data_IF_962180275520
#
_entry.id   IF_962180275520
#
_cell.length_a   1.000
_cell.length_b   1.000
_cell.length_c   1.000
_cell.angle_alpha   90.00
_cell.angle_beta   90.00
_cell.angle_gamma   90.00
#
_symmetry.space_group_name_H-M   'P 1'
#
loop_
_entity.id
_entity.type
_entity.pdbx_description
1 polymer ?
#
# COMPACT_ATOMS: atom_id res chain seq x y z
N UNK A 1 7.21 0.79 31.50
CA UNK A 1 7.18 1.25 33.03
C UNK A 1 8.34 2.52 33.61
N UNK A 2 7.79 3.19 34.09
CA UNK A 2 9.18 4.18 33.94
C UNK A 2 9.86 4.33 35.09
N UNK A 3 9.34 3.32 36.20
CA UNK A 3 9.90 2.75 37.48
C UNK A 3 11.47 1.97 37.30
N UNK A 4 12.47 1.93 37.68
CA UNK A 4 13.47 0.95 37.53
C UNK A 4 12.73 -0.27 38.61
N UNK A 5 13.19 -1.34 37.43
CA UNK A 5 12.58 -2.72 38.32
C UNK A 5 13.29 -3.84 39.02
N UNK A 6 13.34 -4.09 40.15
CA UNK A 6 14.31 -4.94 40.77
C UNK A 6 14.40 -6.42 39.98
N UNK A 7 16.13 -6.66 39.98
CA UNK A 7 15.99 -7.77 39.49
C UNK A 7 17.03 -8.63 40.50
N UNK A 8 16.62 -10.23 40.82
CA UNK A 8 17.27 -10.94 41.49
C UNK A 8 17.64 -12.29 41.02
N UNK A 9 18.07 -13.20 40.81
CA UNK A 9 18.75 -14.27 40.38
C UNK A 9 17.62 -15.18 39.99
N UNK A 10 17.42 -15.45 38.79
CA UNK A 10 16.50 -16.31 38.15
C UNK A 10 15.66 -15.33 37.37
N UNK A 11 15.57 -13.98 37.43
CA UNK A 11 14.69 -13.10 36.68
C UNK A 11 15.12 -13.04 35.20
N UNK A 12 14.36 -12.48 34.61
CA UNK A 12 14.29 -12.32 33.25
C UNK A 12 14.68 -10.95 33.11
N UNK A 13 15.79 -10.88 32.21
CA UNK A 13 16.07 -9.36 31.85
C UNK A 13 15.80 -9.50 29.73
N UNK A 14 15.73 -8.68 29.38
CA UNK A 14 15.18 -8.30 28.02
C UNK A 14 16.45 -6.92 27.59
N UNK A 15 16.66 -7.54 26.28
CA UNK A 15 17.90 -6.85 25.40
C UNK A 15 17.09 -5.48 25.41
N UNK A 16 18.19 -4.28 25.33
CA UNK A 16 17.37 -2.85 25.57
C UNK A 16 16.88 -2.35 26.57
N UNK A 17 16.81 -2.97 27.98
CA UNK A 17 16.84 -2.44 29.32
C UNK A 17 18.13 -1.74 29.42
N UNK A 18 18.31 -0.69 30.30
CA UNK A 18 19.44 -0.01 31.02
C UNK A 18 19.44 0.09 32.24
N UNK A 19 20.64 -0.86 32.66
CA UNK A 19 20.94 -1.34 33.77
C UNK A 19 21.33 0.17 34.59
N UNK A 20 20.92 0.30 35.96
CA UNK A 20 21.08 1.43 36.52
C UNK A 20 21.91 1.02 37.54
N UNK A 21 21.93 0.16 38.14
CA UNK A 21 23.05 -0.49 39.86
C UNK A 21 23.34 -1.64 39.83
N UNK A 22 24.73 -2.16 40.09
CA UNK A 22 25.43 -2.96 40.39
C UNK A 22 25.79 -3.44 38.83
N UNK A 23 26.30 -4.85 39.51
CA UNK A 23 27.14 -5.40 38.22
C UNK A 23 26.51 -6.68 38.46
N UNK A 24 26.14 -7.28 37.58
CA UNK A 24 25.28 -8.94 37.77
C UNK A 24 25.77 -9.11 36.26
N UNK A 25 26.38 -10.75 36.25
CA UNK A 25 25.98 -11.51 34.76
C UNK A 25 24.69 -12.36 34.86
N UNK A 26 24.24 -12.11 33.59
CA UNK A 26 23.51 -13.08 33.17
C UNK A 26 23.32 -13.93 31.81
N UNK A 27 22.96 -14.86 32.02
CA UNK A 27 22.78 -16.06 30.43
C UNK A 27 22.00 -15.96 29.55
N UNK A 28 22.56 -15.73 28.77
CA UNK A 28 21.50 -15.50 27.35
C UNK A 28 20.71 -16.66 27.03
N UNK A 29 19.41 -16.29 26.88
CA UNK A 29 18.12 -17.26 26.27
C UNK A 29 18.10 -16.91 24.89
N UNK A 30 17.93 -15.78 24.34
CA UNK A 30 17.61 -15.49 23.05
C UNK A 30 18.48 -13.95 22.80
N UNK A 31 19.11 -14.40 21.11
CA UNK A 31 20.33 -13.84 20.52
C UNK A 31 19.51 -13.63 18.86
N UNK A 32 19.86 -12.34 18.78
CA UNK A 32 20.09 -11.85 17.53
C UNK A 32 18.06 -11.48 17.07
N UNK A 33 17.34 -12.40 16.24
CA UNK A 33 16.07 -12.54 15.97
C UNK A 33 15.40 -12.99 16.87
N UNK A 34 15.44 -13.78 17.82
CA UNK A 34 14.64 -14.12 18.79
C UNK A 34 14.86 -13.04 20.16
N UNK A 35 15.59 -12.05 19.95
CA UNK A 35 15.24 -10.92 21.03
C UNK A 35 13.82 -10.38 21.06
N UNK A 36 13.79 -9.68 22.01
CA UNK A 36 12.24 -8.98 21.89
C UNK A 36 12.12 -7.41 21.03
N UNK A 37 13.39 -7.02 21.00
CA UNK A 37 13.41 -5.79 19.99
C UNK A 37 13.26 -6.34 18.37
N UNK A 38 13.74 -7.50 18.02
CA UNK A 38 13.93 -8.21 16.71
C UNK A 38 12.30 -8.61 16.47
N UNK A 39 11.41 -9.10 17.78
CA UNK A 39 9.85 -9.33 17.15
C UNK A 39 9.58 -7.78 17.01
N UNK A 40 9.69 -7.04 17.75
CA UNK A 40 9.17 -5.97 17.72
C UNK A 40 9.34 -5.38 16.42
N UNK A 41 10.45 -5.26 15.98
CA UNK A 41 10.73 -4.10 14.90
C UNK A 41 10.41 -5.33 13.47
N UNK A 42 10.18 -7.30 13.32
CA UNK A 42 9.26 -7.81 12.82
C UNK A 42 7.48 -7.65 12.68
N UNK A 43 7.20 -7.22 14.13
CA UNK A 43 5.19 -6.63 13.65
C UNK A 43 5.50 -5.72 13.23
N UNK A 44 5.92 -4.50 13.87
CA UNK A 44 5.98 -3.34 12.97
C UNK A 44 6.28 -3.01 11.54
N UNK A 45 6.91 -3.66 11.07
CA UNK A 45 7.85 -4.23 9.78
C UNK A 45 6.50 -4.78 8.52
N UNK A 46 5.98 -6.33 9.43
CA UNK A 46 4.36 -7.09 8.66
C UNK A 46 3.51 -6.09 8.74
N UNK A 47 2.90 -5.38 9.85
CA UNK A 47 2.22 -3.98 10.18
C UNK A 47 2.20 -2.96 8.50
N UNK A 48 3.53 -2.45 8.40
CA UNK A 48 3.89 -1.58 7.25
C UNK A 48 3.85 -2.00 5.91
N UNK A 49 4.10 -3.55 6.22
CA UNK A 49 4.37 -3.92 4.81
C UNK A 49 2.65 -4.14 4.33
N UNK A 50 1.55 -4.11 4.80
CA UNK A 50 0.50 -4.30 4.71
C UNK A 50 -0.46 -3.17 4.45
N UNK A 51 0.38 -2.10 4.76
CA UNK A 51 0.10 -0.56 3.83
C UNK A 51 0.50 -0.63 2.40
N UNK A 52 -0.45 -0.82 0.89
CA UNK A 52 -1.73 0.10 1.25
C UNK A 52 -2.95 -0.90 0.57
N UNK A 53 -3.99 -1.05 1.41
CA UNK A 53 -5.07 -1.59 0.95
C UNK A 53 -5.66 -0.35 -0.28
N UNK A 54 -5.42 0.82 0.07
CA UNK A 54 -6.62 1.99 -0.85
C UNK A 54 -5.81 1.65 -2.47
N UNK A 55 -4.43 1.39 -2.46
CA UNK A 55 -3.96 1.10 -3.69
C UNK A 55 -4.95 0.22 -4.75
N UNK A 56 -5.15 -1.08 -3.76
CA UNK A 56 -5.86 -1.92 -4.63
C UNK A 56 -7.25 -2.07 -5.21
N UNK A 57 -8.29 -1.13 -3.85
CA UNK A 57 -8.87 -0.36 -4.41
C UNK A 57 -9.35 0.23 -5.73
N UNK A 58 -8.12 1.59 -5.93
CA UNK A 58 -8.46 2.12 -6.68
C UNK A 58 -8.01 1.32 -8.43
N UNK A 59 -7.16 0.26 -7.98
CA UNK A 59 -6.12 -0.45 -9.43
C UNK A 59 -7.42 -1.23 -10.22
N UNK A 60 -8.67 -1.58 -8.86
CA UNK A 60 -9.64 -2.73 -8.95
C UNK A 60 -10.26 -1.83 -9.78
N UNK A 61 -11.02 -0.62 -9.69
CA UNK A 61 -12.05 0.12 -10.22
C UNK A 61 -11.06 0.79 -11.49
N UNK A 62 -10.07 0.98 -11.71
CA UNK A 62 -9.24 1.06 -13.18
C UNK A 62 -9.82 0.27 -14.06
N UNK A 63 -9.79 -1.31 -13.65
CA UNK A 63 -9.05 -2.41 -13.88
C UNK A 63 -10.63 -2.69 -14.89
N UNK A 64 -11.81 -2.30 -14.10
CA UNK A 64 -12.86 -2.13 -15.07
C UNK A 64 -13.34 -1.25 -15.95
N UNK A 65 -12.54 -0.10 -15.70
CA UNK A 65 -12.62 0.84 -16.20
C UNK A 65 -12.77 1.34 -17.66
N UNK A 66 -11.18 1.09 -18.13
CA UNK A 66 -10.74 0.38 -18.70
C UNK A 66 -11.35 -0.29 -19.87
N UNK A 67 -11.09 -1.23 -19.67
CA UNK A 67 -12.14 -2.36 -20.85
C UNK A 67 -13.50 -1.67 -21.01
N UNK A 68 -14.31 -1.22 -20.17
CA UNK A 68 -15.49 -0.80 -20.42
C UNK A 68 -15.86 0.15 -21.22
N UNK A 69 -14.95 1.16 -21.37
CA UNK A 69 -14.31 2.47 -22.20
C UNK A 69 -13.87 2.27 -23.82
N UNK A 70 -12.69 1.08 -23.19
CA UNK A 70 -12.48 0.15 -24.99
C UNK A 70 -13.73 -0.10 -25.71
N UNK A 71 -14.77 -0.90 -24.57
CA UNK A 71 -15.61 -1.39 -25.82
C UNK A 71 -16.55 -0.73 -26.16
N UNK A 72 -16.74 0.56 -25.56
CA UNK A 72 -17.75 2.45 -25.94
C UNK A 72 -17.16 2.36 -27.33
N UNK A 73 -15.82 3.05 -27.22
CA UNK A 73 -15.04 3.23 -28.53
C UNK A 73 -15.54 2.49 -29.31
N UNK A 74 -15.09 1.24 -29.08
CA UNK A 74 -14.82 -0.08 -30.59
C UNK A 74 -16.69 0.45 -30.66
N UNK A 75 -17.62 0.31 -29.98
CA UNK A 75 -18.86 0.37 -30.61
C UNK A 75 -19.21 1.54 -31.25
N UNK A 76 -18.61 2.77 -30.71
CA UNK A 76 -18.50 4.20 -31.31
C UNK A 76 -18.61 4.42 -33.06
N UNK A 77 -17.25 3.40 -32.79
CA UNK A 77 -16.22 3.11 -34.57
C UNK A 77 -17.23 2.30 -35.56
N UNK A 78 -17.42 1.04 -35.17
CA UNK A 78 -18.59 0.79 -36.06
C UNK A 78 -19.65 1.34 -35.83
N UNK A 79 -20.70 2.09 -35.18
CA UNK A 79 -22.04 2.98 -35.74
C UNK A 79 -21.75 3.68 -36.59
N UNK A 80 -20.91 4.43 -36.45
CA UNK A 80 -20.35 5.62 -37.08
C UNK A 80 -19.66 5.35 -38.92
N UNK A 81 -18.66 3.62 -38.79
CA UNK A 81 -18.38 3.20 -39.83
C UNK A 81 -19.41 2.41 -40.94
N UNK A 82 -21.01 1.77 -40.11
CA UNK A 82 -21.87 1.55 -41.11
C UNK A 82 -22.61 2.61 -42.22
N UNK A 83 -22.22 3.88 -41.36
CA UNK A 83 -22.92 5.16 -41.79
C UNK A 83 -21.99 5.85 -42.76
N UNK A 84 -20.84 5.03 -43.44
CA UNK A 84 -20.27 5.54 -44.68
C UNK A 84 -18.91 6.93 -44.39
N UNK A 85 -19.11 7.24 -43.37
CA UNK A 85 -18.42 8.77 -43.35
C UNK A 85 -17.24 8.32 -42.40
N UNK A 86 -15.93 7.72 -43.28
CA UNK A 86 -14.89 7.58 -42.13
C UNK A 86 -14.53 8.71 -41.37
N UNK A 87 -14.10 9.79 -41.98
CA UNK A 87 -13.55 10.78 -41.72
C UNK A 87 -14.42 11.26 -39.81
N UNK A 88 -15.47 11.04 -40.10
CA UNK A 88 -16.24 11.34 -38.76
C UNK A 88 -16.24 10.10 -37.98
N UNK A 89 -15.91 8.62 -38.13
CA UNK A 89 -15.80 7.48 -37.45
C UNK A 89 -14.34 7.80 -36.60
N UNK A 90 -13.49 8.33 -37.14
CA UNK A 90 -11.98 8.38 -36.31
C UNK A 90 -12.20 9.59 -35.80
N UNK A 91 -12.87 10.33 -35.92
CA UNK A 91 -13.26 11.78 -35.15
C UNK A 91 -13.77 11.38 -33.67
N UNK A 92 -15.37 10.14 -33.98
CA UNK A 92 -15.58 9.84 -32.64
C UNK A 92 -14.77 8.69 -31.66
N UNK A 93 -14.04 7.85 -32.55
CA UNK A 93 -12.81 7.30 -31.44
C UNK A 93 -12.12 8.05 -30.98
N UNK A 94 -11.57 8.83 -31.32
CA UNK A 94 -10.07 9.63 -31.25
C UNK A 94 -11.10 10.57 -29.55
N UNK A 95 -12.40 11.06 -30.05
CA UNK A 95 -13.05 11.83 -28.89
C UNK A 95 -13.31 11.16 -27.37
N UNK A 96 -14.06 9.47 -27.66
CA UNK A 96 -14.11 8.95 -26.64
C UNK A 96 -12.81 8.25 -26.24
N UNK A 97 -11.40 7.97 -26.44
CA UNK A 97 -10.52 7.95 -25.93
C UNK A 97 -10.02 9.18 -24.97
N UNK A 98 -10.13 10.26 -25.86
CA UNK A 98 -9.51 11.56 -25.00
C UNK A 98 -10.62 11.85 -23.94
N UNK A 99 -12.04 11.29 -23.88
CA UNK A 99 -12.79 12.36 -22.71
C UNK A 99 -12.72 11.03 -21.59
N UNK A 100 -12.43 9.76 -22.11
CA UNK A 100 -11.90 8.94 -20.99
C UNK A 100 -10.74 8.23 -20.08
N UNK A 101 -9.90 9.40 -20.60
CA UNK A 101 -8.69 9.05 -20.08
C UNK A 101 -8.52 9.57 -18.70
N UNK A 102 -7.92 8.41 -17.91
CA UNK A 102 -8.11 9.17 -16.52
C UNK A 102 -7.50 9.47 -15.51
N UNK A 103 -6.83 10.66 -16.50
CA UNK A 103 -5.86 11.25 -15.74
C UNK A 103 -6.00 11.77 -14.14
N UNK A 104 -7.14 11.68 -14.02
CA UNK A 104 -7.77 12.54 -12.57
C UNK A 104 -7.57 11.35 -11.86
N UNK A 105 -7.31 9.83 -11.88
CA UNK A 105 -7.79 8.92 -11.06
C UNK A 105 -6.13 8.64 -10.24
N UNK A 106 -5.41 8.82 -11.55
CA UNK A 106 -3.73 8.81 -10.91
C UNK A 106 -2.86 9.47 -9.39
N UNK A 107 -3.93 10.64 -9.83
CA UNK A 107 -3.58 11.58 -8.64
C UNK A 107 -4.78 11.68 -7.13
N UNK A 108 -5.70 11.18 -7.15
CA UNK A 108 -6.56 10.93 -6.17
C UNK A 108 -6.15 9.95 -5.21
N UNK A 109 -5.54 8.84 -5.33
CA UNK A 109 -4.92 8.11 -4.39
C UNK A 109 -3.63 8.58 -3.68
N UNK A 110 -2.48 9.25 -4.08
CA UNK A 110 -1.61 10.14 -3.47
C UNK A 110 -2.44 11.26 -2.82
N UNK A 111 -3.13 11.84 -3.15
CA UNK A 111 -4.28 13.09 -2.76
C UNK A 111 -4.76 12.81 -1.09
N UNK A 112 -5.24 11.56 -1.11
CA UNK A 112 -6.19 10.96 -0.43
C UNK A 112 -5.34 10.48 1.10
N UNK A 113 -4.30 10.14 0.27
CA UNK A 113 -3.19 9.76 1.77
C UNK A 113 -2.25 10.97 2.08
N UNK A 114 -2.16 11.97 1.67
CA UNK A 114 -1.13 13.09 2.52
C UNK A 114 -2.49 14.02 3.24
N UNK A 115 -3.09 14.04 2.87
CA UNK A 115 -4.30 15.03 3.75
C UNK A 115 -4.61 14.41 5.15
N UNK A 116 -4.74 13.24 4.98
CA UNK A 116 -5.13 11.95 5.95
C UNK A 116 -4.18 11.35 7.22
#
# INVERSE_FOLDING_TARGET
>A
ESMPVEKSIGSAVIGGTINRTGLFHFKTTRVGAETALAQIIKLVEEAQASSAPIQRLADQVASYFVPIVVLVAFSAFIGWWLTGNFPQSLMAFIAVLIIACPCALGIATPAALMVG
#
